data_IF_824247380650
#
_entry.id   IF_824247380650
#
_cell.length_a   1.000
_cell.length_b   1.000
_cell.length_c   1.000
_cell.angle_alpha   90.00
_cell.angle_beta   90.00
_cell.angle_gamma   90.00
#
_symmetry.space_group_name_H-M   'P 1'
#
loop_
_entity.id
_entity.type
_entity.pdbx_description
1 polymer ?
#
# COMPACT_ATOMS: atom_id res chain seq x y z
N UNK A 1 13.02 -7.49 -4.47
CA UNK A 1 11.06 -6.88 -4.75
C UNK A 1 10.43 -6.90 -3.50
N UNK A 2 10.26 -5.90 -3.02
CA UNK A 2 9.48 -5.45 -2.21
C UNK A 2 8.24 -4.72 -2.48
N UNK A 3 7.09 -4.96 -1.83
CA UNK A 3 5.93 -3.43 -1.99
C UNK A 3 6.08 -2.31 -0.64
N UNK A 4 5.84 -1.45 -1.21
CA UNK A 4 6.36 -0.21 0.10
C UNK A 4 4.98 0.48 -0.40
N UNK A 5 5.18 1.43 0.97
CA UNK A 5 3.87 2.43 1.14
C UNK A 5 4.47 3.75 1.75
N UNK A 6 4.25 4.87 1.04
CA UNK A 6 4.15 6.13 1.45
C UNK A 6 2.74 6.78 1.99
N UNK A 7 2.59 7.39 3.16
CA UNK A 7 1.10 8.16 3.53
C UNK A 7 1.41 9.74 3.68
N UNK A 8 1.74 10.75 2.86
CA UNK A 8 1.95 11.68 3.36
C UNK A 8 0.96 13.06 2.97
N UNK A 9 0.69 13.36 4.42
CA UNK A 9 -0.57 14.59 4.77
C UNK A 9 -0.18 14.87 6.38
N UNK A 10 0.06 16.27 6.60
CA UNK A 10 -0.10 16.41 8.12
C UNK A 10 -1.26 15.97 9.04
N UNK A 11 -2.16 16.03 8.07
CA UNK A 11 -3.56 16.00 9.00
C UNK A 11 -3.98 13.99 8.96
N UNK A 12 -2.89 13.37 8.69
CA UNK A 12 -2.43 11.93 9.02
C UNK A 12 -1.86 11.92 10.46
N UNK A 13 -0.63 12.50 10.51
CA UNK A 13 0.04 12.47 11.64
C UNK A 13 -0.63 12.99 12.63
N UNK A 14 -1.52 14.28 12.34
CA UNK A 14 -1.60 14.83 13.43
C UNK A 14 -3.35 14.56 14.19
N UNK A 15 -3.22 13.53 12.94
CA UNK A 15 -5.01 12.42 13.97
C UNK A 15 -6.15 13.52 13.49
N UNK A 16 -6.23 14.37 12.58
CA UNK A 16 -7.31 14.88 12.29
C UNK A 16 -7.84 13.98 11.31
N UNK A 17 -7.70 13.32 10.30
CA UNK A 17 -8.12 12.62 9.61
C UNK A 17 -7.54 11.17 9.90
N UNK A 18 -8.41 10.00 9.69
CA UNK A 18 -7.76 8.37 9.94
C UNK A 18 -7.24 7.94 8.32
N UNK A 19 -6.14 7.13 8.53
CA UNK A 19 -5.43 6.98 7.57
C UNK A 19 -6.22 5.56 7.05
N UNK A 20 -6.77 5.48 5.40
CA UNK A 20 -7.12 4.51 5.35
C UNK A 20 -6.88 4.06 3.95
N UNK A 21 -5.30 4.34 3.36
CA UNK A 21 -4.41 4.04 2.43
C UNK A 21 -4.17 2.45 2.83
N UNK A 22 -3.27 2.51 4.40
CA UNK A 22 -2.26 1.55 4.88
C UNK A 22 -3.93 0.35 4.35
N UNK A 23 -4.71 0.13 5.26
CA UNK A 23 -5.56 -1.25 4.85
C UNK A 23 -5.83 -1.48 4.10
N UNK A 24 -6.15 -0.44 2.77
CA UNK A 24 -7.23 -0.79 1.48
C UNK A 24 -5.93 -1.16 0.65
N UNK A 25 -4.34 -0.82 1.09
CA UNK A 25 -3.67 -0.95 -0.09
C UNK A 25 -2.92 -2.34 0.46
N UNK A 26 -3.08 -3.48 1.49
CA UNK A 26 -3.05 -4.58 2.01
C UNK A 26 -4.04 -5.85 1.48
N UNK A 27 -4.81 -5.01 1.34
CA UNK A 27 -5.86 -5.87 0.81
C UNK A 27 -6.22 -6.17 -0.86
N UNK A 28 -5.56 -4.80 -1.36
CA UNK A 28 -5.46 -5.10 -2.74
C UNK A 28 -4.20 -5.96 -3.52
N UNK A 29 -3.01 -5.58 -2.66
CA UNK A 29 -1.85 -6.81 -2.57
C UNK A 29 -2.28 -8.08 -2.35
N UNK A 30 -2.95 -8.45 -0.75
CA UNK A 30 -3.40 -9.38 -0.38
C UNK A 30 -4.32 -10.02 -1.70
N UNK A 31 -5.36 -9.69 -2.24
CA UNK A 31 -6.63 -10.08 -3.50
C UNK A 31 -5.34 -10.92 -4.66
N UNK A 32 -3.77 -10.49 -4.75
CA UNK A 32 -3.00 -10.47 -6.12
C UNK A 32 -1.90 -11.61 -5.39
N UNK A 33 -2.30 -11.68 -4.09
CA UNK A 33 -1.15 -12.98 -3.72
C UNK A 33 0.39 -12.45 -3.55
N UNK A 34 -0.26 -10.66 -3.25
CA UNK A 34 1.13 -9.68 -3.09
C UNK A 34 1.00 -9.66 -1.37
N UNK A 35 2.40 -9.20 -0.64
CA UNK A 35 2.18 -8.44 0.34
C UNK A 35 3.15 -7.25 0.47
N UNK A 36 2.18 -6.54 1.19
CA UNK A 36 2.94 -5.12 1.76
C UNK A 36 4.35 -5.75 3.16
N UNK A 37 5.32 -5.03 2.02
CA UNK A 37 6.47 -5.38 3.13
C UNK A 37 6.81 -4.05 4.43
N UNK A 38 6.65 -2.54 3.71
CA UNK A 38 6.75 -1.41 4.66
C UNK A 38 5.87 -0.76 4.45
N UNK A 39 5.56 0.53 5.79
CA UNK A 39 4.78 1.57 5.22
C UNK A 39 5.38 2.98 5.83
N UNK A 40 5.47 3.84 5.35
CA UNK A 40 6.09 5.07 6.04
C UNK A 40 4.74 6.15 6.44
N UNK A 41 4.86 7.14 7.04
CA UNK A 41 3.68 7.99 7.27
C UNK A 41 4.75 9.29 7.48
N UNK A 42 4.33 10.23 6.46
CA UNK A 42 5.60 11.40 6.71
C UNK A 42 4.03 12.79 6.71
N UNK A 43 5.15 13.86 6.90
CA UNK A 43 4.42 15.13 7.06
C UNK A 43 4.08 15.63 5.64
N UNK A 44 3.76 17.30 5.68
CA UNK A 44 3.97 17.69 4.53
C UNK A 44 5.61 18.32 4.28
N UNK A 45 6.46 17.68 4.71
CA UNK A 45 7.95 18.76 4.73
C UNK A 45 8.39 18.13 3.37
N UNK A 46 9.00 19.19 2.74
CA UNK A 46 9.50 19.07 1.32
C UNK A 46 11.08 18.07 1.76
N UNK A 47 12.05 18.12 2.41
CA UNK A 47 12.90 17.75 2.79
C UNK A 47 12.44 16.49 3.30
N UNK A 48 11.97 16.03 3.86
CA UNK A 48 11.58 15.01 4.58
C UNK A 48 10.75 14.01 3.10
N UNK A 49 9.81 14.33 2.80
CA UNK A 49 9.33 13.55 1.73
C UNK A 49 10.68 13.20 0.49
N UNK A 50 11.44 14.21 0.10
CA UNK A 50 12.53 13.74 -0.98
C UNK A 50 13.45 12.94 -0.30
N UNK A 51 13.82 13.04 1.18
CA UNK A 51 14.52 11.51 1.42
C UNK A 51 14.02 10.19 1.29
N UNK A 52 12.29 10.03 1.80
CA UNK A 52 12.33 9.22 2.04
C UNK A 52 12.06 8.35 0.54
N UNK A 53 11.45 9.29 -0.47
CA UNK A 53 11.46 9.28 -1.89
C UNK A 53 13.05 8.99 -2.85
N UNK A 54 13.82 9.54 -2.18
CA UNK A 54 14.87 8.55 -2.62
C UNK A 54 15.71 7.65 -2.25
N UNK A 55 15.43 7.42 -0.99
CA UNK A 55 15.14 6.19 -0.45
C UNK A 55 14.32 5.04 -1.24
N UNK A 56 13.44 5.23 -1.66
CA UNK A 56 12.21 4.40 -2.64
C UNK A 56 12.95 4.82 -3.68
N UNK A 57 12.95 4.91 -4.18
CA UNK A 57 14.10 5.05 -5.55
C UNK A 57 15.22 4.08 -5.76
N UNK A 58 16.09 4.14 -4.66
CA UNK A 58 17.36 3.53 -4.64
C UNK A 58 16.73 1.96 -4.06
N UNK A 59 15.90 1.93 -3.35
CA UNK A 59 15.28 0.49 -3.72
C UNK A 59 14.72 -0.31 -4.70
N UNK A 60 13.96 0.41 -5.05
CA UNK A 60 13.39 0.43 -6.71
C UNK A 60 14.26 0.27 -7.76
N UNK A 61 15.03 0.69 -7.89
CA UNK A 61 16.27 0.91 -8.53
C UNK A 61 17.46 -0.55 -8.29
N UNK A 62 17.79 -0.54 -7.53
CA UNK A 62 18.61 -1.81 -6.75
C UNK A 62 17.70 -3.72 -6.50
N UNK A 63 17.11 -3.50 -5.93
CA UNK A 63 16.03 -4.50 -5.91
C UNK A 63 14.78 -5.03 -6.55
N UNK A 64 14.49 -3.78 -7.36
CA UNK A 64 13.08 -3.88 -8.04
C UNK A 64 12.09 -3.83 -7.19
N UNK A 65 11.83 -2.68 -6.12
CA UNK A 65 10.87 -2.28 -5.15
C UNK A 65 9.83 -1.93 -6.19
N UNK A 66 8.47 -1.79 -5.80
CA UNK A 66 7.62 -1.40 -6.02
C UNK A 66 6.97 -0.35 -4.79
N UNK A 67 6.88 1.17 -4.80
CA UNK A 67 5.82 1.62 -4.28
C UNK A 67 4.82 2.31 -4.32
N UNK A 68 4.56 2.67 -3.51
CA UNK A 68 2.93 3.35 -3.69
C UNK A 68 3.04 4.42 -2.83
N UNK A 69 2.86 6.30 -3.29
CA UNK A 69 2.97 7.08 -2.61
C UNK A 69 1.35 8.01 -2.61
N UNK A 70 1.06 8.17 -1.95
CA UNK A 70 -0.37 8.49 -1.57
C UNK A 70 -0.48 9.87 -1.15
N UNK A 71 -0.77 11.18 -1.48
CA UNK A 71 -1.12 12.18 -0.82
C UNK A 71 -0.25 13.25 -1.23
N UNK A 72 -0.15 14.47 -1.25
CA UNK A 72 0.84 15.83 -1.61
C UNK A 72 0.87 16.07 -3.58
N UNK A 73 -0.08 15.27 -4.27
CA UNK A 73 0.60 15.31 -5.44
C UNK A 73 -1.03 16.54 -6.11
N UNK A 74 -1.23 17.31 -4.90
CA UNK A 74 -2.34 18.29 -5.99
C UNK A 74 -1.65 19.42 -5.78
N UNK A 75 -2.47 20.96 -6.23
CA UNK A 75 -2.24 22.15 -6.27
C UNK A 75 -2.58 23.35 -5.35
N UNK A 76 -2.51 22.42 -3.85
CA UNK A 76 -2.27 23.55 -2.81
C UNK A 76 -1.06 23.79 -2.28
N UNK A 77 -0.63 24.96 -1.60
CA UNK A 77 0.55 25.18 -1.51
C UNK A 77 1.57 23.82 0.04
N UNK A 78 1.03 23.11 0.15
CA UNK A 78 1.04 21.82 1.01
C UNK A 78 1.64 20.63 0.12
N UNK A 79 1.29 21.08 -1.04
CA UNK A 79 1.25 19.68 -2.09
C UNK A 79 2.94 19.52 -2.69
N UNK A 80 3.72 19.20 -1.96
CA UNK A 80 5.23 18.96 -1.93
C UNK A 80 5.49 17.68 -3.10
N UNK A 81 4.73 16.47 -3.21
CA UNK A 81 5.23 15.23 -3.36
C UNK A 81 6.10 15.14 -4.86
N UNK A 82 5.52 15.92 -5.61
CA UNK A 82 5.86 15.92 -6.83
C UNK A 82 7.06 16.73 -7.26
N UNK A 83 7.34 17.72 -6.59
CA UNK A 83 8.46 18.67 -6.44
C UNK A 83 9.74 17.76 -5.56
N UNK A 84 9.35 17.20 -4.83
CA UNK A 84 10.37 16.62 -3.57
C UNK A 84 10.67 15.16 -4.43
N UNK A 85 9.91 14.43 -5.04
CA UNK A 85 10.11 12.92 -6.10
C UNK A 85 10.98 13.94 -7.39
N UNK A 86 10.99 15.17 -8.36
CA UNK A 86 12.28 15.67 -8.60
C UNK A 86 13.39 15.80 -8.42
N UNK A 87 13.70 16.32 -6.80
CA UNK A 87 14.50 16.35 -6.34
C UNK A 87 15.28 15.11 -5.93
N UNK A 88 14.54 13.80 -5.16
CA UNK A 88 15.01 12.56 -5.10
C UNK A 88 15.55 12.21 -6.21
N UNK A 89 15.23 12.43 -7.55
CA UNK A 89 15.85 11.80 -9.00
C UNK A 89 16.60 12.57 -9.91
N UNK A 90 16.55 14.02 -9.14
CA UNK A 90 17.52 14.90 -10.12
C UNK A 90 17.24 15.35 -11.00
N UNK A 91 15.90 15.42 -11.23
CA UNK A 91 15.15 15.27 -12.70
C UNK A 91 14.33 16.63 -12.35
N UNK A 92 14.58 17.72 -13.73
CA UNK A 92 14.03 18.73 -13.97
C UNK A 92 12.29 18.51 -13.97
N UNK A 93 11.24 19.37 -13.49
CA UNK A 93 10.05 19.44 -13.68
C UNK A 93 9.16 19.26 -14.77
N UNK A 94 8.41 19.18 -15.47
CA UNK A 94 8.03 19.84 -17.10
C UNK A 94 6.44 19.41 -16.81
N UNK A 95 5.48 19.98 -17.15
CA UNK A 95 4.06 19.62 -17.66
C UNK A 95 3.94 18.46 -18.69
N UNK A 96 3.39 18.05 -17.96
CA UNK A 96 3.02 16.58 -19.09
C UNK A 96 1.80 16.44 -20.37
N UNK A 97 2.27 16.19 -21.46
CA UNK A 97 1.30 16.76 -22.22
C UNK A 97 0.38 15.70 -22.20
N UNK A 98 0.20 14.43 -22.08
CA UNK A 98 -1.07 13.91 -21.61
C UNK A 98 -1.51 14.25 -20.43
N UNK A 99 -1.26 14.81 -19.32
CA UNK A 99 -1.62 15.33 -18.07
C UNK A 99 -2.55 16.36 -18.54
N UNK A 100 -1.73 17.94 -19.14
CA UNK A 100 -2.39 18.54 -19.85
C UNK A 100 -4.01 18.34 -20.08
N UNK A 101 -3.63 18.07 -21.47
CA UNK A 101 -5.01 17.35 -22.19
C UNK A 101 -5.87 17.07 -21.43
N UNK A 102 -5.55 16.09 -20.43
CA UNK A 102 -6.92 15.15 -19.49
C UNK A 102 -7.04 16.81 -18.56
N UNK A 103 -6.23 17.34 -17.85
CA UNK A 103 -7.05 18.53 -17.21
C UNK A 103 -7.74 19.33 -17.67
N UNK A 104 -7.73 19.89 -19.16
CA UNK A 104 -7.88 20.60 -19.88
C UNK A 104 -9.53 20.00 -20.59
N UNK A 105 -9.48 18.62 -20.20
CA UNK A 105 -10.65 18.01 -20.88
C UNK A 105 -11.62 17.97 -18.95
N UNK A 106 -10.91 17.98 -18.13
CA UNK A 106 -11.39 18.10 -16.73
C UNK A 106 -12.22 19.10 -16.75
N UNK A 107 -11.71 20.35 -17.30
CA UNK A 107 -12.14 21.95 -17.06
C UNK A 107 -12.96 22.30 -17.90
N UNK A 108 -13.16 21.43 -18.87
CA UNK A 108 -14.19 22.06 -20.33
C UNK A 108 -15.50 21.04 -19.35
N UNK A 109 -15.26 19.57 -18.86
CA UNK A 109 -16.55 19.03 -18.26
C UNK A 109 -17.04 20.11 -16.77
N UNK A 110 -16.77 20.63 -15.84
CA UNK A 110 -16.81 21.27 -14.86
C UNK A 110 -17.16 22.65 -15.63
N UNK A 111 -17.03 22.98 -16.33
CA UNK A 111 -17.29 24.44 -17.04
C UNK A 111 -18.86 24.22 -17.63
N UNK A 112 -18.64 22.82 -18.35
CA UNK A 112 -20.47 22.29 -18.98
C UNK A 112 -21.27 22.35 -18.15
N UNK A 113 -20.96 21.44 -16.63
CA UNK A 113 -21.61 20.94 -15.68
C UNK A 113 -22.21 22.30 -14.42
N UNK A 114 -21.73 23.24 -14.72
CA UNK A 114 -21.74 24.96 -14.39
C UNK A 114 -22.60 25.66 -15.26
N UNK A 115 -22.51 25.35 -16.35
CA UNK A 115 -23.11 26.39 -16.85
C UNK A 115 -22.59 27.55 -17.66
N UNK A 116 -21.26 27.55 -17.98
CA UNK A 116 -20.14 28.45 -17.97
C UNK A 116 -19.15 28.40 -19.39
N UNK A 117 -18.62 29.81 -19.53
CA UNK A 117 -17.60 29.48 -21.04
C UNK A 117 -16.69 28.81 -20.38
N UNK A 118 -15.74 27.95 -21.21
CA UNK A 118 -14.54 27.21 -20.68
C UNK A 118 -13.27 28.12 -20.79
N UNK A 119 -12.84 29.05 -20.30
CA UNK A 119 -11.85 29.99 -20.01
C UNK A 119 -10.49 29.25 -19.77
N UNK A 120 -9.78 29.21 -20.70
CA UNK A 120 -8.53 27.74 -20.24
C UNK A 120 -7.29 28.90 -19.60
N UNK A 121 -7.34 30.38 -20.48
CA UNK A 121 -6.32 30.78 -19.27
C UNK A 121 -7.09 31.83 -18.23
N UNK A 122 -8.07 31.92 -17.99
CA UNK A 122 -8.31 32.28 -16.09
C UNK A 122 -7.33 31.67 -15.32
N UNK A 123 -6.80 32.78 -14.36
CA UNK A 123 -6.06 32.27 -13.04
C UNK A 123 -5.93 30.81 -12.42
N UNK A 124 -6.67 30.79 -12.25
CA UNK A 124 -7.31 29.13 -11.64
C UNK A 124 -7.06 27.94 -12.51
N UNK A 125 -7.54 28.63 -13.52
CA UNK A 125 -7.43 27.05 -14.96
C UNK A 125 -5.83 26.88 -14.89
N UNK A 126 -4.79 27.83 -15.27
CA UNK A 126 -3.83 27.96 -15.20
C UNK A 126 -3.57 27.38 -13.93
N UNK A 127 -3.74 27.45 -12.73
CA UNK A 127 -3.28 27.04 -11.79
C UNK A 127 -3.38 25.27 -11.83
N UNK A 128 -4.12 25.01 -12.11
CA UNK A 128 -4.58 23.56 -12.29
C UNK A 128 -3.21 22.37 -13.02
N UNK A 129 -3.13 23.30 -14.22
CA UNK A 129 -1.67 22.61 -15.40
C UNK A 129 -0.83 22.30 -13.81
N UNK A 130 -0.69 23.08 -12.70
CA UNK A 130 0.47 22.76 -11.64
C UNK A 130 0.04 21.17 -11.44
N UNK A 131 -1.04 20.39 -11.29
CA UNK A 131 -1.74 18.99 -11.07
C UNK A 131 -1.03 18.23 -11.95
N UNK A 132 -0.28 18.40 -13.20
CA UNK A 132 0.11 18.07 -14.63
C UNK A 132 1.70 18.39 -14.43
N UNK A 133 2.57 18.86 -14.03
CA UNK A 133 3.68 19.12 -13.54
C UNK A 133 4.45 17.80 -12.64
N UNK A 134 5.19 16.75 -13.53
CA UNK A 134 5.86 15.67 -13.00
C UNK A 134 7.32 15.51 -13.08
N UNK A 135 8.07 14.92 -12.78
CA UNK A 135 9.55 14.59 -12.98
C UNK A 135 9.95 14.26 -14.48
N UNK A 136 10.59 14.69 -15.15
CA UNK A 136 10.66 14.26 -16.56
C UNK A 136 10.89 12.86 -16.50
N UNK A 137 10.60 12.32 -17.66
CA UNK A 137 10.23 10.66 -17.64
C UNK A 137 9.04 10.13 -17.38
N UNK A 138 8.35 10.90 -16.07
CA UNK A 138 7.19 10.53 -15.71
C UNK A 138 6.19 9.71 -16.68
N UNK A 139 5.10 8.64 -16.23
CA UNK A 139 4.14 7.81 -16.75
C UNK A 139 2.84 8.28 -16.20
N UNK A 140 2.01 8.43 -16.86
CA UNK A 140 0.68 8.57 -16.97
C UNK A 140 0.00 7.68 -15.73
N UNK A 141 -0.68 7.74 -14.79
CA UNK A 141 -1.62 6.62 -14.11
C UNK A 141 -3.17 7.24 -14.21
N UNK A 142 -3.93 6.55 -15.05
CA UNK A 142 -5.15 7.49 -15.11
C UNK A 142 -5.87 7.26 -14.14
N UNK A 143 -6.59 8.58 -13.53
CA UNK A 143 -7.85 8.69 -12.51
C UNK A 143 -9.15 8.44 -13.09
N UNK A 144 -9.66 7.73 -13.23
CA UNK A 144 -11.15 7.40 -13.73
C UNK A 144 -12.35 7.93 -12.75
N UNK A 145 -11.86 8.75 -11.63
CA UNK A 145 -12.99 9.72 -10.76
C UNK A 145 -13.20 11.09 -11.53
N UNK A 146 -11.84 11.72 -11.82
CA UNK A 146 -12.05 12.87 -11.96
C UNK A 146 -10.89 13.35 -13.48
N UNK A 147 -10.34 12.51 -13.54
CA UNK A 147 -9.12 12.71 -15.15
C UNK A 147 -7.93 13.24 -14.60
N UNK A 148 -8.10 13.86 -13.26
CA UNK A 148 -6.37 14.46 -13.11
C UNK A 148 -5.69 13.12 -12.57
N UNK A 149 -4.34 12.80 -13.46
CA UNK A 149 -4.16 11.98 -13.30
C UNK A 149 -2.29 11.96 -12.03
N UNK A 150 -2.43 10.78 -11.69
CA UNK A 150 -1.23 10.09 -11.18
C UNK A 150 0.02 10.54 -11.93
N UNK A 151 0.67 10.60 -11.31
CA UNK A 151 2.02 9.44 -12.40
C UNK A 151 3.00 8.49 -11.50
N UNK A 152 3.88 7.80 -12.76
CA UNK A 152 4.95 7.36 -12.23
C UNK A 152 6.21 7.30 -12.59
N UNK A 153 7.20 6.83 -12.00
CA UNK A 153 8.65 6.80 -12.35
C UNK A 153 9.34 5.65 -12.15
N UNK A 154 9.78 5.01 -13.14
CA UNK A 154 10.73 3.92 -13.15
C UNK A 154 11.90 3.89 -12.29
N UNK A 155 12.46 3.31 -11.89
CA UNK A 155 13.57 3.24 -11.43
C UNK A 155 14.17 1.47 -11.54
N UNK A 156 15.01 0.82 -12.59
CA UNK A 156 15.54 -0.56 -12.83
C UNK A 156 14.22 -0.87 -12.95
N UNK A 157 13.93 -2.14 -12.31
CA UNK A 157 13.14 -3.01 -12.79
C UNK A 157 11.64 -2.80 -11.76
N UNK A 158 11.74 -1.61 -10.72
CA UNK A 158 10.79 -0.88 -9.75
C UNK A 158 10.85 0.07 -10.55
N UNK A 159 10.27 0.97 -8.94
CA UNK A 159 9.21 2.15 -9.40
C UNK A 159 8.38 2.78 -8.17
N UNK A 160 8.25 4.23 -8.51
CA UNK A 160 7.41 4.95 -7.58
C UNK A 160 6.11 5.36 -8.44
N UNK A 161 4.84 5.04 -7.35
CA UNK A 161 3.64 5.09 -8.16
C UNK A 161 3.28 6.08 -7.58
N UNK A 162 2.52 7.49 -7.90
CA UNK A 162 1.94 8.66 -6.96
C UNK A 162 0.52 8.75 -7.48
N UNK A 163 -0.12 8.92 -6.10
CA UNK A 163 -1.65 9.04 -6.37
C UNK A 163 -2.15 9.81 -5.62
N UNK A 164 -3.22 10.76 -5.85
CA UNK A 164 -3.79 11.70 -4.67
C UNK A 164 -3.99 11.04 -3.33
N UNK A 165 -4.05 11.85 -2.49
CA UNK A 165 -4.21 11.62 -0.82
C UNK A 165 -6.19 10.97 -0.33
N UNK A 166 -7.06 11.19 -1.17
CA UNK A 166 -8.04 11.09 -1.23
C UNK A 166 -8.63 9.41 -2.02
N UNK A 167 -9.05 8.19 -0.67
CA UNK A 167 -9.52 7.48 -1.09
C UNK A 167 -10.28 6.92 -2.54
N UNK A 168 -10.87 7.36 -2.79
CA UNK A 168 -12.04 7.35 -3.82
C UNK A 168 -11.25 7.92 -5.20
N UNK A 169 -9.98 8.26 -5.18
CA UNK A 169 -9.30 8.55 -6.65
C UNK A 169 -8.75 7.67 -6.62
N UNK A 170 -7.61 7.38 -5.11
CA UNK A 170 -6.37 7.01 -4.56
C UNK A 170 -6.51 5.24 -5.53
N UNK A 171 -7.68 5.04 -4.43
CA UNK A 171 -7.65 3.07 -4.66
C UNK A 171 -7.57 2.82 -6.15
N UNK A 172 -9.01 3.04 -7.09
CA UNK A 172 -8.80 3.19 -8.27
C UNK A 172 -8.07 2.84 -9.21
N UNK A 173 -6.76 3.76 -8.81
CA UNK A 173 -5.61 3.84 -9.68
C UNK A 173 -4.08 3.18 -8.84
N UNK A 174 -4.18 2.66 -7.69
CA UNK A 174 -3.42 1.91 -7.14
C UNK A 174 -4.23 0.27 -7.73
N UNK A 175 -5.65 0.09 -8.05
CA UNK A 175 -5.80 -1.18 -8.54
C UNK A 175 -5.47 -1.41 -10.04
N UNK A 176 -5.41 -0.25 -10.86
CA UNK A 176 -5.16 -0.01 -12.29
C UNK A 176 -3.51 -0.73 -12.53
N UNK A 177 -2.57 0.31 -11.41
CA UNK A 177 -1.42 -0.12 -11.67
C UNK A 177 -0.88 -1.63 -11.25
N UNK A 178 -1.43 -2.08 -10.20
CA UNK A 178 -1.63 -3.44 -9.80
C UNK A 178 -1.77 -4.64 -11.04
N UNK A 179 -2.88 -4.05 -11.72
CA UNK A 179 -4.04 -4.92 -12.91
C UNK A 179 -3.19 -5.10 -14.30
N UNK A 180 -3.19 -3.79 -14.62
CA UNK A 180 -2.33 -3.46 -16.06
C UNK A 180 -1.09 -3.31 -16.11
N UNK A 181 0.17 -2.94 -15.14
CA UNK A 181 1.62 -2.39 -15.05
C UNK A 181 1.85 -3.45 -14.63
N UNK A 182 1.23 -4.34 -13.49
CA UNK A 182 1.92 -5.43 -12.31
C UNK A 182 1.72 -6.38 -12.34
N UNK A 183 1.09 -6.81 -13.73
CA UNK A 183 0.49 -8.40 -13.51
C UNK A 183 1.23 -9.46 -13.74
N UNK A 184 2.06 -9.16 -14.08
CA UNK A 184 2.98 -10.29 -14.22
C UNK A 184 4.02 -10.54 -12.87
N UNK A 185 3.12 -9.64 -11.69
CA UNK A 185 3.90 -9.96 -10.45
C UNK A 185 2.61 -11.12 -9.67
N UNK A 186 1.57 -11.09 -10.14
CA UNK A 186 0.53 -11.71 -9.21
C UNK A 186 0.68 -13.08 -9.69
N UNK A 187 0.67 -13.71 -8.03
CA UNK A 187 0.97 -14.98 -7.56
C UNK A 187 -0.62 -15.83 -6.91
N UNK A 188 -0.81 -16.65 -8.29
CA UNK A 188 -1.67 -18.08 -7.76
C UNK A 188 -1.75 -18.78 -6.99
N UNK A 189 -0.46 -18.74 -6.68
CA UNK A 189 0.05 -19.39 -5.02
C UNK A 189 -0.05 -18.83 -3.84
N UNK A 190 -1.21 -17.72 -3.56
CA UNK A 190 -1.80 -16.60 -2.45
C UNK A 190 -1.31 -17.42 -1.22
N UNK A 191 -0.39 -16.56 -0.08
CA UNK A 191 -0.22 -17.33 1.11
C UNK A 191 -1.51 -17.46 1.38
N UNK A 192 -1.20 -19.01 2.10
CA UNK A 192 -2.52 -19.58 3.23
C UNK A 192 -2.48 -19.16 4.61
N UNK A 193 -3.44 -18.95 5.50
CA UNK A 193 -3.46 -19.03 6.82
C UNK A 193 -4.43 -20.10 7.49
N UNK A 194 -3.76 -20.85 8.19
CA UNK A 194 -4.69 -21.64 9.50
C UNK A 194 -4.71 -21.05 10.64
N UNK A 195 -5.42 -20.85 11.59
CA UNK A 195 -5.40 -20.60 12.84
C UNK A 195 -6.83 -21.40 13.71
N UNK A 196 -5.76 -21.12 15.07
CA UNK A 196 -7.36 -21.41 16.13
C UNK A 196 -7.28 -20.57 16.89
N UNK A 197 -8.41 -20.82 18.16
CA UNK A 197 -8.13 -19.92 19.19
C UNK A 197 -7.95 -20.97 20.40
N UNK A 198 -6.94 -20.05 20.95
CA UNK A 198 -6.39 -20.70 22.22
C UNK A 198 -6.64 -20.31 23.36
N UNK A 199 -7.02 -20.57 24.40
CA UNK A 199 -7.33 -19.56 25.86
C UNK A 199 -6.53 -20.31 26.98
N UNK A 200 -6.11 -19.85 27.49
CA UNK A 200 -5.25 -19.93 28.85
C UNK A 200 -4.14 -20.54 28.91
N UNK A 201 -3.42 -20.40 27.80
CA UNK A 201 -1.97 -20.87 27.15
C UNK A 201 -1.16 -19.04 27.61
N UNK A 202 0.04 -19.03 27.69
CA UNK A 202 1.54 -18.19 27.98
C UNK A 202 1.94 -18.70 26.32
N UNK A 203 2.46 -17.45 25.47
CA UNK A 203 2.99 -17.60 24.75
C UNK A 203 4.32 -18.42 25.01
N UNK A 204 5.05 -17.83 25.58
CA UNK A 204 6.20 -18.17 26.26
C UNK A 204 6.24 -20.23 26.64
N UNK A 205 5.23 -20.66 26.98
CA UNK A 205 5.25 -22.49 26.79
C UNK A 205 4.96 -22.59 25.69
N UNK A 206 4.10 -22.07 24.71
CA UNK A 206 4.11 -22.84 23.45
C UNK A 206 4.97 -21.89 22.08
N UNK A 207 6.04 -21.17 22.73
CA UNK A 207 7.44 -20.59 21.53
C UNK A 207 7.84 -22.05 21.61
N UNK A 208 8.34 -23.01 22.24
CA UNK A 208 9.10 -24.24 21.82
C UNK A 208 8.52 -25.14 20.40
N UNK A 209 7.23 -24.94 20.36
CA UNK A 209 6.14 -25.90 19.59
C UNK A 209 6.42 -24.67 18.29
N UNK A 210 5.94 -23.73 18.63
CA UNK A 210 6.44 -22.97 17.29
C UNK A 210 7.86 -22.64 16.07
N UNK A 211 9.11 -22.99 17.45
CA UNK A 211 10.35 -23.14 16.57
C UNK A 211 10.19 -24.22 16.30
N UNK A 212 9.67 -25.30 16.83
CA UNK A 212 9.84 -26.98 15.77
C UNK A 212 8.92 -26.89 14.79
N UNK A 213 7.58 -26.16 14.53
CA UNK A 213 7.04 -25.96 13.56
C UNK A 213 7.36 -25.51 12.19
N UNK A 214 8.14 -24.09 12.81
CA UNK A 214 9.33 -23.48 11.65
C UNK A 214 10.42 -24.11 11.36
N UNK A 215 11.26 -24.67 12.43
CA UNK A 215 12.14 -25.79 11.86
C UNK A 215 11.99 -27.26 11.20
N UNK A 216 11.27 -27.35 10.80
CA UNK A 216 10.44 -28.88 10.34
C UNK A 216 9.86 -28.60 9.05
N UNK A 217 9.27 -27.39 8.84
CA UNK A 217 7.88 -27.27 7.50
C UNK A 217 8.35 -25.97 7.30
N UNK A 218 9.51 -26.35 5.75
CA UNK A 218 10.21 -25.29 5.41
C UNK A 218 9.25 -24.67 4.36
N UNK A 219 9.82 -23.09 4.56
CA UNK A 219 8.78 -22.11 3.95
C UNK A 219 7.25 -21.57 4.59
N UNK A 220 7.04 -22.69 5.93
CA UNK A 220 5.62 -22.29 7.10
C UNK A 220 6.63 -21.35 7.45
N UNK A 221 5.68 -20.39 8.18
CA UNK A 221 5.84 -18.85 9.46
C UNK A 221 5.06 -19.35 10.37
N UNK A 222 4.94 -19.76 11.25
CA UNK A 222 3.87 -19.51 12.61
C UNK A 222 3.89 -18.14 13.31
N UNK A 223 2.28 -17.62 13.50
CA UNK A 223 2.49 -16.29 14.08
C UNK A 223 1.28 -16.56 15.57
N UNK A 224 1.62 -15.67 16.30
CA UNK A 224 0.46 -15.38 17.58
C UNK A 224 0.12 -14.23 17.50
N UNK A 225 -1.20 -14.03 18.13
CA UNK A 225 -1.83 -12.97 18.18
C UNK A 225 -2.26 -12.69 19.63
N UNK A 226 -1.95 -12.26 20.62
CA UNK A 226 -2.63 -12.12 21.55
C UNK A 226 -3.69 -10.77 21.74
N UNK A 227 -4.81 -11.47 22.32
CA UNK A 227 -5.92 -10.29 22.99
C UNK A 227 -6.47 -10.40 24.18
N UNK A 228 -6.64 -9.34 24.46
CA UNK A 228 -7.22 -8.92 25.88
C UNK A 228 -8.37 -9.10 26.22
N UNK A 229 -9.08 -8.20 25.31
CA UNK A 229 -10.08 -7.56 25.20
C UNK A 229 -11.17 -8.00 24.04
N UNK A 230 -11.26 -8.88 23.41
CA UNK A 230 -11.71 -9.23 22.45
C UNK A 230 -13.50 -9.63 22.91
N UNK A 231 -14.04 -8.72 22.31
CA UNK A 231 -15.56 -8.81 22.63
C UNK A 231 -16.65 -9.98 22.97
N UNK A 232 -15.80 -11.44 21.83
CA UNK A 232 -16.92 -12.62 22.12
C UNK A 232 -15.94 -13.58 22.75
N UNK A 233 -14.26 -13.42 22.56
CA UNK A 233 -13.60 -14.62 23.16
C UNK A 233 -12.71 -14.61 24.54
N UNK A 234 -12.68 -12.84 24.90
CA UNK A 234 -12.06 -12.34 25.80
C UNK A 234 -10.92 -12.45 25.86
N UNK A 235 -9.87 -13.01 26.44
CA UNK A 235 -8.55 -13.11 26.36
C UNK A 235 -8.17 -14.54 26.12
N UNK A 236 -7.57 -14.51 24.78
CA UNK A 236 -6.85 -15.17 23.96
C UNK A 236 -5.47 -15.44 23.19
N UNK A 237 -5.46 -16.60 22.48
CA UNK A 237 -4.18 -16.23 21.44
C UNK A 237 -4.58 -16.47 20.19
N UNK A 238 -5.02 -15.94 19.52
CA UNK A 238 -4.94 -16.30 18.07
C UNK A 238 -3.38 -17.13 17.31
N UNK A 239 -3.60 -18.26 17.46
CA UNK A 239 -2.45 -19.22 17.04
C UNK A 239 -2.53 -19.95 15.81
N UNK A 240 -1.43 -19.43 14.73
CA UNK A 240 -1.52 -20.25 13.34
C UNK A 240 -0.13 -20.37 12.62
N UNK A 241 -0.46 -20.97 11.56
CA UNK A 241 0.52 -20.98 10.34
C UNK A 241 -0.39 -20.47 9.04
N UNK A 242 1.08 -19.67 8.59
CA UNK A 242 0.93 -19.33 7.35
C UNK A 242 2.43 -19.61 6.29
N UNK A 243 1.73 -20.27 4.80
CA UNK A 243 2.52 -20.23 3.42
C UNK A 243 2.40 -20.33 2.93
N UNK A 244 3.26 -20.53 1.71
CA UNK A 244 2.98 -20.71 0.55
C UNK A 244 3.02 -22.91 0.06
N UNK A 245 2.06 -23.64 -0.15
CA UNK A 245 2.16 -24.97 -0.77
C UNK A 245 1.52 -25.60 0.28
N UNK A 246 2.12 -27.06 -0.26
CA UNK A 246 1.11 -28.25 0.58
C UNK A 246 1.42 -28.28 1.61
N UNK A 247 2.72 -28.33 2.49
CA UNK A 247 2.66 -28.17 3.27
C UNK A 247 2.03 -27.86 4.73
N UNK A 248 1.23 -26.68 4.43
CA UNK A 248 0.63 -25.82 5.60
C UNK A 248 -0.70 -26.89 6.34
N UNK A 249 -1.26 -27.40 5.32
CA UNK A 249 -2.31 -28.41 6.08
C UNK A 249 -1.64 -29.20 6.86
N UNK A 250 -0.57 -29.87 6.70
CA UNK A 250 0.18 -31.02 7.74
C UNK A 250 0.44 -29.94 9.26
N UNK A 251 1.32 -28.80 8.77
CA UNK A 251 2.10 -28.21 9.85
C UNK A 251 1.02 -27.59 10.72
N UNK A 252 -0.32 -27.36 10.08
CA UNK A 252 -1.10 -27.25 10.93
C UNK A 252 -2.11 -27.99 11.88
N UNK A 253 -2.10 -29.28 11.12
CA UNK A 253 -2.36 -30.35 12.16
C UNK A 253 -1.02 -30.56 12.86
N UNK A 254 0.36 -30.46 12.93
CA UNK A 254 1.00 -30.89 13.77
C UNK A 254 1.39 -29.71 14.50
N UNK A 255 0.77 -28.42 14.72
CA UNK A 255 0.42 -27.50 15.79
C UNK A 255 -0.76 -28.13 16.61
N UNK A 256 -1.86 -28.33 15.66
CA UNK A 256 -2.96 -28.76 16.75
C UNK A 256 -2.57 -29.99 17.80
N UNK A 257 -2.07 -31.08 17.12
CA UNK A 257 -1.35 -32.00 18.02
C UNK A 257 -0.60 -31.39 19.18
N UNK A 258 0.12 -30.87 18.52
CA UNK A 258 1.36 -29.88 19.88
C UNK A 258 0.03 -29.23 21.14
N UNK A 259 -0.84 -28.33 20.34
CA UNK A 259 -1.74 -28.22 21.40
C UNK A 259 -2.12 -29.13 22.31
N UNK A 260 -2.82 -29.90 21.83
CA UNK A 260 -3.52 -30.80 22.70
C UNK A 260 -2.44 -31.21 23.73
N UNK A 261 -1.20 -31.87 23.35
CA UNK A 261 0.16 -32.38 24.54
C UNK A 261 0.02 -31.78 25.22
N UNK A 262 0.28 -30.19 25.18
CA UNK A 262 0.26 -29.14 25.95
C UNK A 262 -1.12 -28.88 27.04
N UNK A 263 -2.19 -29.37 26.64
CA UNK A 263 -3.49 -29.44 27.23
C UNK A 263 -4.01 -27.67 27.42
N UNK A 264 -3.87 -27.73 26.30
CA UNK A 264 -4.19 -25.82 25.72
C UNK A 264 -6.13 -26.30 25.45
N UNK A 265 -6.44 -25.15 26.27
CA UNK A 265 -8.11 -25.16 25.78
C UNK A 265 -8.28 -24.85 24.61
N UNK A 266 -9.00 -24.91 23.60
CA UNK A 266 -8.87 -24.54 22.04
C UNK A 266 -10.16 -23.82 21.44
N UNK A 267 -10.95 -23.02 21.03
CA UNK A 267 -11.41 -22.48 20.50
C UNK A 267 -12.26 -22.54 18.73
N UNK A 268 -12.34 -21.82 17.99
CA UNK A 268 -12.96 -22.33 16.53
C UNK A 268 -11.43 -21.89 16.11
N UNK A 269 -11.63 -22.02 14.59
CA UNK A 269 -10.74 -22.68 13.42
C UNK A 269 -10.64 -21.66 12.56
N UNK A 270 -9.89 -20.78 12.19
CA UNK A 270 -10.20 -19.88 10.91
C UNK A 270 -9.30 -20.37 9.88
N UNK A 271 -10.08 -20.02 9.24
CA UNK A 271 -9.24 -20.15 7.06
C UNK A 271 -9.01 -18.80 7.05
N UNK A 272 -7.69 -18.64 6.11
CA UNK A 272 -7.82 -16.89 5.59
C UNK A 272 -6.75 -17.11 4.08
#
# INVERSE_FOLDING_TARGET
>A
MNFGLIIVGDEILSGKRQDKHLPKVIDLLAARGLSLAWARYVGDDPDRIAADLKDAFAGAARDGDIVFSCGGIGATPDDHTRQSAGRALGRPLALHPEARDLIFQRMRDVAAEQGVPFEPDRDDNVHRLNMGVFPEGAEIIPNPYNRIAGFSVKAGDGGVYFVPGFPVMAWPMIEWVLDERLRHLHRTDAQREQSVIVFGAMEATLTPLMEEIEARFAGIKVFSLPSVDHPEWGRHIELGVKGTGGNLAEAYRHLLDGLHDHGAKLGPELVR
#
